data_IF_947351657929
#
_entry.id   IF_947351657929
#
_cell.length_a   1.000
_cell.length_b   1.000
_cell.length_c   1.000
_cell.angle_alpha   90.00
_cell.angle_beta   90.00
_cell.angle_gamma   90.00
#
_symmetry.space_group_name_H-M   'P 1'
#
loop_
_entity.id
_entity.type
_entity.pdbx_description
1 polymer ?
#
# COMPACT_ATOMS: atom_id res chain seq x y z
N UNK A 1 38.86 40.29 23.80
CA UNK A 1 39.16 39.25 22.93
C UNK A 1 38.86 38.18 23.53
N UNK A 2 37.76 37.59 23.22
CA UNK A 2 37.27 36.22 24.01
C UNK A 2 36.57 35.35 22.62
N UNK A 3 37.26 35.64 21.44
CA UNK A 3 36.43 35.07 19.87
C UNK A 3 37.38 34.06 19.49
N UNK A 4 38.22 33.69 20.34
CA UNK A 4 39.07 32.23 19.65
C UNK A 4 38.88 31.00 20.82
N UNK A 5 39.43 29.90 20.47
CA UNK A 5 39.13 28.23 21.14
C UNK A 5 38.03 28.04 22.07
N UNK A 6 36.80 28.25 21.27
CA UNK A 6 36.17 26.52 20.88
C UNK A 6 36.57 26.37 19.93
N UNK A 7 37.45 26.08 19.45
CA UNK A 7 37.33 24.81 18.69
C UNK A 7 37.58 23.40 19.11
N UNK A 8 36.27 22.98 18.79
CA UNK A 8 35.51 21.82 19.18
C UNK A 8 36.40 21.15 18.06
N UNK A 9 37.43 20.81 18.33
CA UNK A 9 38.04 19.03 17.87
C UNK A 9 36.61 18.49 17.53
N UNK A 10 35.78 18.27 15.95
CA UNK A 10 35.20 17.27 15.87
C UNK A 10 36.07 16.11 15.75
N UNK A 11 35.62 15.22 16.95
CA UNK A 11 35.98 13.92 16.88
C UNK A 11 35.95 12.79 15.35
N UNK A 12 36.93 12.20 14.96
CA UNK A 12 36.74 11.38 13.69
C UNK A 12 34.93 10.59 13.82
N UNK A 13 34.82 10.25 14.84
CA UNK A 13 33.06 10.03 15.07
C UNK A 13 32.46 10.81 14.59
N UNK A 14 32.34 12.26 15.26
CA UNK A 14 31.22 13.17 14.74
C UNK A 14 31.49 13.55 13.43
N UNK A 15 32.54 13.60 12.75
CA UNK A 15 32.56 13.81 11.15
C UNK A 15 31.45 12.33 10.82
N UNK A 16 32.30 10.92 11.14
CA UNK A 16 31.36 10.23 10.72
C UNK A 16 30.01 10.33 10.46
N UNK A 17 29.70 10.50 11.75
CA UNK A 17 27.82 10.03 11.98
C UNK A 17 27.29 11.01 11.00
N UNK A 18 28.07 12.53 10.89
CA UNK A 18 27.20 13.59 9.92
C UNK A 18 26.99 12.89 8.81
N UNK A 19 27.81 12.70 8.23
CA UNK A 19 27.99 12.06 6.85
C UNK A 19 27.42 10.79 7.14
N UNK A 20 27.11 9.80 7.89
CA UNK A 20 25.77 8.64 8.10
C UNK A 20 24.62 9.38 7.80
N UNK A 21 24.04 10.26 8.62
CA UNK A 21 22.95 11.09 8.67
C UNK A 21 22.25 11.72 7.60
N UNK A 22 23.52 12.50 6.88
CA UNK A 22 22.98 13.04 5.67
C UNK A 22 22.62 11.72 4.46
N UNK A 23 23.73 10.89 4.27
CA UNK A 23 23.51 9.57 3.64
C UNK A 23 21.86 9.10 3.78
N UNK A 24 21.63 8.95 5.16
CA UNK A 24 20.69 8.41 5.58
C UNK A 24 19.31 9.39 5.23
N UNK A 25 19.38 10.51 5.62
CA UNK A 25 18.08 11.71 5.21
C UNK A 25 18.25 11.36 3.79
N UNK A 26 19.36 11.76 2.58
CA UNK A 26 19.19 11.68 1.79
C UNK A 26 18.12 10.30 0.65
N UNK A 27 18.96 9.31 1.19
CA UNK A 27 17.85 7.83 0.57
C UNK A 27 16.23 7.86 1.38
N UNK A 28 16.33 8.55 2.55
CA UNK A 28 14.98 8.63 2.75
C UNK A 28 13.86 9.79 2.08
N UNK A 29 15.02 10.69 1.42
CA UNK A 29 14.29 11.68 0.54
C UNK A 29 13.58 11.21 -0.44
N UNK A 30 15.30 10.27 -1.25
CA UNK A 30 14.18 9.37 -2.40
C UNK A 30 13.12 8.48 -1.94
N UNK A 31 13.34 8.00 -1.09
CA UNK A 31 11.93 6.42 -0.59
C UNK A 31 10.78 7.82 -0.86
N UNK A 32 10.84 8.41 -0.06
CA UNK A 32 9.74 9.56 -0.21
C UNK A 32 8.79 9.96 -1.28
N UNK A 33 9.66 9.89 -1.91
CA UNK A 33 9.96 10.86 -3.28
C UNK A 33 8.68 9.80 -4.49
N UNK A 34 9.56 8.37 -3.88
CA UNK A 34 9.54 7.04 -4.84
C UNK A 34 7.82 6.70 -4.13
N UNK A 35 7.51 6.70 -3.04
CA UNK A 35 5.92 6.63 -2.23
C UNK A 35 4.98 7.45 -2.76
N UNK A 36 5.34 9.00 -2.87
CA UNK A 36 4.47 10.01 -3.46
C UNK A 36 4.87 9.75 -4.87
N UNK A 37 5.50 9.44 -5.75
CA UNK A 37 4.89 9.02 -7.63
C UNK A 37 4.17 7.96 -7.33
N UNK A 38 4.28 7.07 -6.29
CA UNK A 38 2.96 5.62 -6.32
C UNK A 38 2.19 5.93 -6.22
N UNK A 39 1.60 6.87 -5.13
CA UNK A 39 0.51 7.30 -4.44
C UNK A 39 -0.05 8.25 -6.26
N UNK A 40 0.38 9.21 -6.47
CA UNK A 40 0.01 10.17 -7.10
C UNK A 40 -0.30 9.51 -8.49
N UNK A 41 0.69 8.10 -9.00
CA UNK A 41 0.45 7.53 -10.22
C UNK A 41 -0.89 6.42 -9.78
N UNK A 42 -1.14 6.29 -8.82
CA UNK A 42 -2.64 5.21 -8.10
C UNK A 42 -3.53 6.29 -8.33
N UNK A 43 -3.91 7.62 -8.32
CA UNK A 43 -5.12 8.81 -8.32
C UNK A 43 -4.49 9.35 -9.41
N UNK A 44 -3.62 8.89 -10.29
CA UNK A 44 -3.89 9.87 -11.46
C UNK A 44 -4.41 8.82 -12.83
N UNK A 45 -4.31 7.06 -12.28
CA UNK A 45 -5.42 6.24 -13.03
C UNK A 45 -6.24 5.92 -12.90
N UNK A 46 -7.01 6.32 -11.58
CA UNK A 46 -8.31 6.93 -11.36
C UNK A 46 -9.01 8.01 -12.35
N UNK A 47 -8.09 9.09 -12.33
CA UNK A 47 -8.66 10.25 -13.29
C UNK A 47 -8.98 9.64 -14.79
N UNK A 48 -8.55 8.76 -15.62
CA UNK A 48 -8.57 8.14 -16.85
C UNK A 48 -9.54 7.33 -16.51
N UNK A 49 -10.24 6.69 -15.65
CA UNK A 49 -10.69 5.72 -15.46
C UNK A 49 -11.99 6.45 -14.29
N UNK A 50 -12.87 7.44 -14.78
CA UNK A 50 -13.41 8.35 -13.93
C UNK A 50 -14.88 7.50 -13.80
N UNK A 51 -15.15 6.81 -12.45
CA UNK A 51 -16.76 7.06 -11.92
C UNK A 51 -17.23 5.28 -11.81
N UNK A 52 -16.13 4.50 -12.01
CA UNK A 52 -16.45 2.87 -12.40
C UNK A 52 -16.39 2.54 -10.58
N UNK A 53 -15.13 2.71 -10.07
CA UNK A 53 -14.80 2.60 -8.82
C UNK A 53 -14.89 2.78 -7.14
N UNK A 54 -16.09 2.83 -7.09
CA UNK A 54 -16.54 3.48 -5.81
C UNK A 54 -16.10 2.54 -4.46
N UNK A 55 -14.67 2.13 -4.40
CA UNK A 55 -14.06 2.16 -3.01
C UNK A 55 -13.67 3.21 -2.65
N UNK A 56 -14.26 3.84 -1.67
CA UNK A 56 -13.83 4.76 -0.59
C UNK A 56 -12.57 4.95 -0.08
N UNK A 57 -12.59 3.65 0.56
CA UNK A 57 -11.32 2.99 0.83
C UNK A 57 -9.64 2.91 -0.18
N UNK A 58 -9.88 2.64 -1.48
CA UNK A 58 -8.64 2.66 -2.26
C UNK A 58 -8.21 4.35 -2.56
N UNK A 59 -9.10 5.05 -2.98
CA UNK A 59 -8.71 6.41 -2.80
C UNK A 59 -8.11 6.62 -1.89
N UNK A 60 -8.82 6.45 -0.73
CA UNK A 60 -8.23 6.87 0.63
C UNK A 60 -6.83 6.46 0.62
N UNK A 61 -6.38 5.39 0.50
CA UNK A 61 -5.43 4.39 0.97
C UNK A 61 -3.89 5.38 -0.22
N UNK A 62 -4.81 5.74 -1.23
CA UNK A 62 -3.51 6.48 -2.12
C UNK A 62 -2.99 8.01 -1.56
N UNK A 63 -4.29 8.54 -1.29
CA UNK A 63 -3.99 9.70 -0.60
C UNK A 63 -3.15 9.55 0.14
N UNK A 64 -3.25 8.69 1.88
CA UNK A 64 -2.34 8.57 2.80
C UNK A 64 -0.74 8.37 2.12
N UNK A 65 -0.87 7.57 0.86
CA UNK A 65 0.76 7.47 0.67
C UNK A 65 0.75 8.49 -0.02
N UNK A 66 0.38 9.38 -0.61
CA UNK A 66 0.76 10.88 -1.03
C UNK A 66 0.75 11.65 0.30
N UNK A 67 0.67 12.09 0.91
CA UNK A 67 1.05 12.88 2.63
C UNK A 67 2.10 12.41 3.05
N UNK A 68 1.78 10.48 2.97
CA UNK A 68 3.24 9.90 4.05
C UNK A 68 4.18 10.37 3.24
N UNK A 69 4.58 10.11 1.26
CA UNK A 69 5.52 10.53 1.07
C UNK A 69 6.21 12.00 1.05
N UNK A 70 5.14 13.14 0.84
CA UNK A 70 5.21 14.70 1.11
C UNK A 70 5.95 14.39 2.39
N UNK A 71 5.36 14.23 3.83
CA UNK A 71 6.26 14.36 5.02
C UNK A 71 7.31 13.65 5.23
N UNK A 72 7.78 12.63 4.42
CA UNK A 72 9.05 12.14 4.22
C UNK A 72 9.88 12.86 3.52
N UNK A 73 9.58 13.36 2.42
CA UNK A 73 10.54 14.38 1.64
C UNK A 73 10.75 15.49 2.48
N UNK A 74 9.97 16.23 2.63
CA UNK A 74 9.76 17.28 3.66
C UNK A 74 11.00 16.84 5.05
N UNK A 75 10.82 15.79 6.04
CA UNK A 75 11.61 15.62 6.70
C UNK A 75 12.80 15.41 6.16
N UNK A 76 13.30 14.53 4.93
CA UNK A 76 14.77 14.26 4.99
C UNK A 76 15.30 15.32 3.80
N UNK A 77 14.50 16.49 3.95
CA UNK A 77 15.10 18.01 3.58
C UNK A 77 15.79 18.35 4.34
N UNK A 78 15.01 19.10 5.11
CA UNK A 78 14.93 19.74 6.74
C UNK A 78 16.13 18.43 7.61
N UNK A 79 16.33 17.70 7.40
CA UNK A 79 17.31 16.66 7.75
C UNK A 79 18.99 16.77 7.42
N UNK A 80 18.79 16.86 6.04
CA UNK A 80 19.65 17.64 5.43
C UNK A 80 20.34 18.88 5.70
N UNK A 81 19.81 19.56 5.63
CA UNK A 81 19.76 21.29 5.86
C UNK A 81 20.27 21.42 7.33
N UNK A 82 19.31 20.18 8.37
CA UNK A 82 20.00 20.32 9.68
C UNK A 82 21.35 20.20 9.96
N UNK A 83 21.93 19.30 9.40
CA UNK A 83 23.26 18.35 9.10
C UNK A 83 24.14 19.16 8.88
N UNK A 84 23.86 20.17 7.47
CA UNK A 84 25.05 20.99 6.84
C UNK A 84 24.77 22.59 7.70
N UNK A 85 23.46 22.61 8.05
CA UNK A 85 23.84 24.53 8.59
C UNK A 85 24.67 23.98 10.25
N UNK A 86 24.31 23.49 10.30
CA UNK A 86 24.81 23.16 12.16
C UNK A 86 24.25 24.06 13.20
N UNK A 87 22.81 24.54 12.82
CA UNK A 87 22.25 25.68 13.81
C UNK A 87 21.33 24.65 14.79
N UNK A 88 21.76 24.64 16.39
CA UNK A 88 21.25 24.32 17.18
C UNK A 88 19.77 24.13 17.02
N UNK A 89 19.13 25.27 16.90
CA UNK A 89 17.59 25.32 16.64
C UNK A 89 17.35 24.32 15.47
N UNK A 90 17.84 24.33 14.54
CA UNK A 90 16.96 23.63 13.50
C UNK A 90 17.45 22.12 13.85
N UNK A 91 18.30 21.48 14.26
CA UNK A 91 19.08 20.42 14.82
C UNK A 91 17.51 19.88 16.09
N UNK A 92 17.27 20.41 16.81
CA UNK A 92 16.66 21.00 17.60
C UNK A 92 14.96 20.51 17.02
N UNK A 93 14.59 20.98 16.03
CA UNK A 93 13.26 21.06 15.51
C UNK A 93 13.17 20.15 14.78
N UNK A 94 14.49 19.14 13.95
CA UNK A 94 14.17 17.69 13.50
C UNK A 94 14.44 17.02 14.17
N UNK A 95 14.92 16.91 15.40
CA UNK A 95 14.28 16.06 16.41
C UNK A 95 13.48 16.08 17.11
N UNK A 96 12.50 16.67 17.21
CA UNK A 96 10.91 16.60 17.72
C UNK A 96 10.05 16.47 17.00
N UNK A 97 10.68 16.87 15.88
CA UNK A 97 10.08 16.30 14.61
C UNK A 97 9.68 14.31 14.46
N UNK A 98 10.83 14.42 14.44
CA UNK A 98 11.38 12.98 14.16
C UNK A 98 10.39 11.95 15.45
N UNK A 99 10.66 12.61 16.74
CA UNK A 99 10.10 12.02 17.88
C UNK A 99 8.37 12.09 17.88
N UNK A 100 8.08 13.20 17.39
CA UNK A 100 6.68 13.43 17.00
C UNK A 100 6.13 12.50 15.94
N UNK A 101 6.63 11.96 14.24
CA UNK A 101 6.63 11.19 13.46
C UNK A 101 6.44 9.33 14.20
N UNK A 102 7.35 9.39 15.49
CA UNK A 102 7.80 7.90 15.86
C UNK A 102 6.27 7.40 16.83
N UNK A 103 6.12 9.32 17.58
CA UNK A 103 4.54 8.62 18.80
C UNK A 103 3.66 8.56 17.71
N UNK A 104 3.57 9.36 16.66
CA UNK A 104 2.51 8.96 15.35
C UNK A 104 2.19 7.66 15.09
N UNK A 105 3.49 7.13 14.85
CA UNK A 105 3.69 5.94 14.60
C UNK A 105 3.26 4.26 15.27
N UNK A 106 3.65 4.71 16.24
CA UNK A 106 3.49 3.91 17.73
C UNK A 106 1.82 3.70 18.27
N UNK A 107 1.08 5.41 17.35
CA UNK A 107 -0.37 4.97 17.94
C UNK A 107 -0.99 4.36 16.46
N UNK A 108 -0.51 5.01 15.27
CA UNK A 108 -1.23 4.15 13.87
C UNK A 108 -1.18 2.70 14.03
N UNK A 109 0.23 2.24 14.69
CA UNK A 109 0.42 0.53 14.89
C UNK A 109 -0.25 0.12 15.90
N UNK A 110 -0.93 0.67 17.11
CA UNK A 110 -1.48 -0.16 18.19
C UNK A 110 -3.18 0.12 17.37
N UNK A 111 -3.33 0.89 16.79
CA UNK A 111 -4.61 1.30 16.37
C UNK A 111 -4.85 0.34 15.14
N UNK A 112 -3.73 -0.18 14.36
CA UNK A 112 -3.66 -1.16 13.07
C UNK A 112 -4.08 -2.40 14.04
N UNK A 113 -3.64 -2.63 15.14
CA UNK A 113 -3.92 -3.89 16.02
C UNK A 113 -5.12 -4.06 16.22
N UNK A 114 -5.32 -3.28 16.99
CA UNK A 114 -6.97 -3.15 17.89
C UNK A 114 -7.79 -3.80 16.40
N UNK A 115 -8.28 -2.77 15.40
CA UNK A 115 -8.60 -2.82 14.52
C UNK A 115 -9.08 -3.78 13.08
N UNK A 116 -7.52 -4.49 13.40
CA UNK A 116 -6.95 -5.74 12.39
C UNK A 116 -8.10 -6.43 12.10
N UNK A 117 -8.81 -7.29 13.31
CA UNK A 117 -9.84 -8.15 13.05
C UNK A 117 -11.13 -7.42 12.30
N UNK A 118 -11.71 -6.41 12.73
CA UNK A 118 -12.95 -5.85 11.88
C UNK A 118 -12.09 -5.30 10.35
N UNK A 119 -11.32 -4.34 10.16
CA UNK A 119 -10.75 -4.39 9.17
C UNK A 119 -10.57 -5.31 8.09
N UNK A 120 -9.81 -6.54 8.55
CA UNK A 120 -10.02 -7.93 8.06
C UNK A 120 -11.38 -8.43 7.63
N UNK A 121 -12.49 -8.30 8.38
CA UNK A 121 -14.27 -8.87 8.04
C UNK A 121 -14.91 -7.81 6.95
N UNK A 122 -14.51 -6.74 7.25
CA UNK A 122 -15.27 -5.40 6.19
C UNK A 122 -14.13 -5.31 5.07
N UNK A 123 -13.14 -5.62 4.85
CA UNK A 123 -12.64 -6.03 3.73
C UNK A 123 -12.52 -6.96 2.90
N UNK A 124 -12.97 -8.36 3.84
CA UNK A 124 -13.17 -9.88 3.02
C UNK A 124 -14.84 -9.60 2.29
N UNK A 125 -15.48 -8.50 3.26
CA UNK A 125 -17.36 -8.97 3.31
C UNK A 125 -17.20 -7.67 1.62
N UNK A 126 -16.15 -6.62 1.75
CA UNK A 126 -16.51 -5.61 0.27
C UNK A 126 -16.20 -6.77 -0.70
N UNK A 127 -14.91 -7.11 -0.59
CA UNK A 127 -14.20 -8.18 -1.87
C UNK A 127 -15.40 -9.31 -2.22
N UNK A 128 -16.08 -10.19 -1.26
CA UNK A 128 -17.09 -10.67 -1.27
C UNK A 128 -17.74 -10.11 -2.25
N UNK A 129 -18.50 -8.64 -1.83
CA UNK A 129 -19.11 -8.20 -2.72
C UNK A 129 -18.87 -7.89 -3.89
N UNK A 130 -17.91 -6.94 -4.02
CA UNK A 130 -17.48 -6.92 -5.36
C UNK A 130 -17.04 -7.96 -6.30
N UNK A 131 -16.67 -8.47 -5.95
CA UNK A 131 -16.66 -10.30 -6.97
C UNK A 131 -17.56 -10.83 -7.51
N UNK A 132 -18.64 -10.77 -6.66
CA UNK A 132 -19.71 -11.70 -6.19
C UNK A 132 -21.02 -10.94 -7.50
N UNK A 133 -21.06 -9.84 -7.23
CA UNK A 133 -21.91 -8.80 -7.97
C UNK A 133 -21.27 -7.63 -9.29
N UNK A 134 -20.21 -7.87 -9.34
CA UNK A 134 -19.54 -6.97 -10.72
C UNK A 134 -18.64 -7.71 -11.88
N UNK A 135 -18.40 -9.34 -11.15
CA UNK A 135 -16.97 -9.53 -11.94
C UNK A 135 -17.77 -10.05 -13.34
N UNK A 136 -17.22 -9.92 -14.04
CA UNK A 136 -17.51 -10.16 -15.68
C UNK A 136 -18.93 -9.37 -16.29
N UNK A 137 -19.30 -8.14 -15.17
CA UNK A 137 -20.27 -7.16 -15.43
C UNK A 137 -19.99 -6.45 -16.89
N UNK A 138 -20.95 -5.98 -17.66
CA UNK A 138 -20.91 -4.70 -18.47
C UNK A 138 -20.43 -3.87 -17.47
N UNK A 139 -18.85 -3.37 -18.56
CA UNK A 139 -18.79 -1.62 -18.15
C UNK A 139 -17.97 -1.93 -17.11
N UNK A 140 -17.65 -3.38 -16.08
CA UNK A 140 -16.83 -3.51 -14.74
C UNK A 140 -15.84 -4.69 -15.73
N UNK A 141 -15.12 -3.61 -16.42
CA UNK A 141 -13.58 -5.04 -17.06
C UNK A 141 -13.02 -4.55 -15.76
N UNK A 142 -12.49 -3.55 -15.96
CA UNK A 142 -11.29 -3.42 -14.50
C UNK A 142 -11.18 -4.44 -13.44
N UNK A 143 -12.82 -4.45 -12.78
CA UNK A 143 -12.70 -5.81 -11.59
C UNK A 143 -12.52 -7.07 -11.88
N UNK A 144 -12.55 -7.47 -13.26
CA UNK A 144 -12.89 -8.57 -13.60
C UNK A 144 -11.14 -8.68 -13.82
N UNK A 145 -10.42 -8.03 -14.48
CA UNK A 145 -8.95 -7.95 -14.43
C UNK A 145 -8.03 -8.13 -13.03
N UNK A 146 -8.53 -7.24 -12.27
CA UNK A 146 -8.43 -7.24 -10.91
C UNK A 146 -8.58 -8.27 -10.16
N UNK A 147 -9.67 -9.12 -9.82
CA UNK A 147 -10.00 -10.45 -9.77
C UNK A 147 -9.00 -11.46 -9.77
N UNK A 148 -9.28 -11.72 -11.29
CA UNK A 148 -8.41 -12.60 -11.85
C UNK A 148 -6.82 -12.33 -11.29
N UNK A 149 -6.28 -11.11 -11.57
CA UNK A 149 -4.69 -10.82 -10.95
C UNK A 149 -4.29 -11.54 -9.30
N UNK A 150 -4.82 -11.12 -8.71
CA UNK A 150 -5.55 -11.29 -7.36
C UNK A 150 -5.40 -12.49 -7.68
N UNK A 151 -6.28 -13.55 -7.69
CA UNK A 151 -6.18 -14.83 -7.71
C UNK A 151 -5.07 -15.63 -8.11
N UNK A 152 -4.52 -15.36 -8.76
CA UNK A 152 -3.19 -15.66 -9.43
C UNK A 152 -2.10 -15.08 -8.69
N UNK A 153 -2.19 -14.28 -8.55
CA UNK A 153 -1.02 -13.51 -7.61
C UNK A 153 -0.84 -13.99 -6.12
N UNK A 154 -1.65 -13.92 -5.52
CA UNK A 154 -1.81 -14.12 -4.03
C UNK A 154 -2.58 -16.08 -4.11
N UNK A 155 -2.49 -16.67 -5.42
CA UNK A 155 -3.06 -17.88 -5.06
C UNK A 155 -4.07 -18.32 -4.51
N UNK A 156 -5.22 -17.91 -4.64
CA UNK A 156 -6.44 -18.01 -3.41
C UNK A 156 -7.22 -17.86 -4.32
N UNK A 157 -8.62 -18.38 -4.17
CA UNK A 157 -9.94 -18.31 -4.94
C UNK A 157 -11.15 -17.96 -3.89
N UNK A 158 -11.73 -16.69 -4.59
CA UNK A 158 -12.48 -16.21 -3.36
C UNK A 158 -11.75 -14.90 -2.25
N UNK A 159 -13.08 -14.39 -1.44
CA UNK A 159 -12.25 -13.58 -0.44
C UNK A 159 -12.28 -14.52 0.70
N UNK A 160 -13.31 -15.65 0.98
CA UNK A 160 -12.76 -16.10 2.27
C UNK A 160 -12.65 -17.85 1.69
N UNK A 161 -13.07 -18.69 0.42
CA UNK A 161 -13.23 -19.68 0.20
C UNK A 161 -13.87 -19.69 -1.20
N UNK A 162 -13.51 -20.35 -2.05
CA UNK A 162 -13.90 -20.47 -3.14
C UNK A 162 -15.40 -20.61 -3.81
N UNK A 163 -16.36 -21.13 -2.50
CA UNK A 163 -17.69 -21.41 -2.11
C UNK A 163 -18.71 -19.68 -1.73
N UNK A 164 -17.89 -18.77 -1.69
CA UNK A 164 -17.82 -17.40 -2.23
C UNK A 164 -18.24 -17.17 -3.60
N UNK A 165 -17.97 -17.61 -4.33
CA UNK A 165 -18.25 -17.81 -6.35
C UNK A 165 -19.93 -18.23 -5.97
N UNK A 166 -20.12 -19.05 -5.25
CA UNK A 166 -21.76 -19.90 -5.48
C UNK A 166 -22.47 -18.33 -5.27
N UNK A 167 -22.47 -17.67 -4.98
CA UNK A 167 -23.07 -16.31 -4.60
C UNK A 167 -22.61 -15.10 -5.58
N UNK A 168 -21.80 -15.69 -7.02
CA UNK A 168 -21.62 -14.25 -7.86
C UNK A 168 -23.28 -14.94 -8.84
N UNK A 169 -23.03 -13.63 -9.74
CA UNK A 169 -23.97 -13.46 -10.55
C UNK A 169 -23.90 -13.77 -11.82
N UNK A 170 -22.26 -13.75 -11.87
CA UNK A 170 -21.91 -14.37 -13.20
C UNK A 170 -21.65 -16.18 -12.98
N UNK A 171 -21.37 -16.18 -12.09
CA UNK A 171 -21.61 -17.65 -12.25
C UNK A 171 -22.64 -18.69 -12.19
N UNK A 172 -24.09 -17.66 -12.05
CA UNK A 172 -25.22 -18.60 -12.38
C UNK A 172 -26.29 -17.95 -13.25
N UNK A 173 -25.12 -17.21 -14.17
CA UNK A 173 -25.37 -16.67 -15.50
C UNK A 173 -24.46 -17.99 -16.73
N UNK A 174 -25.75 -17.56 -17.92
CA UNK A 174 -25.34 -18.81 -19.14
C UNK A 174 -23.42 -18.33 -19.05
N UNK A 175 -23.32 -17.39 -19.60
CA UNK A 175 -21.89 -17.00 -19.86
C UNK A 175 -20.89 -17.82 -18.62
N UNK A 176 -21.56 -18.11 -17.94
CA UNK A 176 -20.40 -18.85 -17.37
C UNK A 176 -19.54 -20.11 -17.44
N UNK A 177 -20.48 -20.61 -18.45
CA UNK A 177 -20.65 -22.41 -18.74
C UNK A 177 -20.52 -23.70 -18.36
N UNK A 178 -21.42 -23.58 -17.78
CA UNK A 178 -21.16 -24.37 -16.34
C UNK A 178 -19.73 -24.60 -15.24
N UNK A 179 -19.02 -23.05 -15.54
CA UNK A 179 -18.09 -23.14 -14.24
C UNK A 179 -18.79 -22.61 -12.95
N UNK A 180 -17.97 -23.12 -12.03
CA UNK A 180 -18.32 -23.05 -10.55
C UNK A 180 -17.40 -21.89 -9.76
N UNK A 181 -16.31 -21.62 -10.62
CA UNK A 181 -15.22 -20.99 -10.24
C UNK A 181 -14.56 -19.46 -11.26
N UNK A 182 -14.24 -18.87 -11.31
CA UNK A 182 -13.18 -18.15 -12.55
C UNK A 182 -11.99 -19.47 -12.53
N UNK A 183 -11.75 -19.14 -14.13
CA UNK A 183 -10.45 -19.74 -14.46
C UNK A 183 -9.37 -19.36 -14.08
N UNK A 184 -9.22 -18.12 -13.80
CA UNK A 184 -8.47 -17.46 -12.74
C UNK A 184 -8.22 -17.89 -11.17
N UNK A 185 -8.97 -18.87 -10.79
CA UNK A 185 -8.96 -20.03 -9.84
C UNK A 185 -7.86 -21.30 -9.77
N UNK A 186 -7.86 -21.58 -10.92
CA UNK A 186 -6.85 -22.54 -11.36
C UNK A 186 -5.45 -22.66 -11.11
N UNK A 187 -5.05 -23.47 -10.42
CA UNK A 187 -3.54 -23.70 -10.68
C UNK A 187 -2.81 -23.85 -11.77
N UNK A 188 -3.63 -24.46 -13.13
CA UNK A 188 -2.83 -24.31 -14.37
C UNK A 188 -4.01 -23.76 -15.20
N UNK A 189 -3.68 -22.39 -15.52
CA UNK A 189 -5.08 -21.84 -16.03
C UNK A 189 -5.40 -22.32 -17.97
N UNK A 190 -6.58 -23.39 -17.66
CA UNK A 190 -6.76 -23.54 -19.02
C UNK A 190 -8.56 -23.26 -19.00
N UNK A 191 -8.62 -22.73 -20.76
CA UNK A 191 -10.38 -23.21 -20.78
C UNK A 191 -11.07 -23.54 -20.55
N UNK A 192 -11.93 -22.98 -19.50
CA UNK A 192 -13.40 -24.00 -18.90
C UNK A 192 -12.78 -24.89 -17.97
N UNK A 193 -11.36 -24.78 -17.11
CA UNK A 193 -10.88 -25.38 -15.68
C UNK A 193 -11.42 -25.05 -14.47
N UNK A 194 -12.30 -23.96 -14.55
CA UNK A 194 -13.26 -23.44 -13.52
C UNK A 194 -14.57 -24.55 -13.49
N UNK A 195 -14.40 -25.39 -14.06
CA UNK A 195 -16.18 -26.23 -14.19
C UNK A 195 -15.90 -27.82 -13.08
N UNK A 196 -14.30 -27.40 -12.35
CA UNK A 196 -13.95 -28.31 -11.52
C UNK A 196 -13.50 -27.79 -10.51
N UNK A 197 -13.63 -27.55 -9.02
CA UNK A 197 -13.35 -26.90 -7.71
C UNK A 197 -12.90 -28.02 -7.05
N UNK A 198 -12.32 -29.33 -7.21
CA UNK A 198 -11.26 -29.98 -6.72
C UNK A 198 -10.09 -29.34 -5.85
N UNK A 199 -9.53 -29.72 -4.76
CA UNK A 199 -8.63 -29.07 -4.16
C UNK A 199 -7.07 -29.24 -5.21
N UNK A 200 -6.76 -30.57 -6.11
CA UNK A 200 -5.96 -30.33 -7.39
C UNK A 200 -6.08 -29.41 -7.78
N UNK A 201 -7.17 -28.81 -8.29
CA UNK A 201 -7.18 -28.29 -9.67
C UNK A 201 -6.97 -26.54 -9.14
N UNK A 202 -7.79 -26.37 -8.37
CA UNK A 202 -7.99 -24.82 -7.40
C UNK A 202 -7.33 -24.39 -6.31
N UNK A 203 -6.54 -22.73 -6.23
CA UNK A 203 -6.19 -22.37 -5.04
C UNK A 203 -7.19 -22.81 -3.90
N UNK A 204 -6.88 -23.33 -3.03
CA UNK A 204 -7.26 -22.95 -1.45
C UNK A 204 -7.16 -22.02 -0.89
N UNK A 205 -7.82 -21.10 0.02
CA UNK A 205 -7.48 -20.70 1.02
C UNK A 205 -6.44 -21.01 2.00
#
# INVERSE_FOLDING_TARGET
>A
KMREYTEKKETCGTICLKYLLFIFNFFFWLAGGAVMAVGTWTLAEKSDYISLLSSSTYSATAYILVVAGVVVMVTGILGCCATFKERRNLLRVYFILLLCIFLLEIIAGILAYIYYQQLSMELKQNLKNTMTQKYRKEGEESVTSAVDKLQQEFKCCGSNNYTDWVDSVWIRSPEANGRKVPDSCCKTITDLCGRRDHPSNIYKE
#
